data_IF_899449388998
#
_entry.id   IF_899449388998
#
_cell.length_a   1.000
_cell.length_b   1.000
_cell.length_c   1.000
_cell.angle_alpha   90.00
_cell.angle_beta   90.00
_cell.angle_gamma   90.00
#
_symmetry.space_group_name_H-M   'P 1'
#
loop_
_entity.id
_entity.type
_entity.pdbx_description
1 polymer ?
#
# COMPACT_ATOMS: atom_id res chain seq x y z
N UNK A 1 -45.07 -30.76 -9.85
CA UNK A 1 -44.12 -32.42 -8.48
C UNK A 1 -43.01 -31.79 -9.35
N UNK A 2 -42.18 -31.76 -8.77
CA UNK A 2 -40.66 -31.67 -9.96
C UNK A 2 -39.74 -31.01 -8.92
N UNK A 3 -38.89 -31.46 -7.66
CA UNK A 3 -38.19 -30.82 -6.91
C UNK A 3 -37.28 -29.77 -7.11
N UNK A 4 -36.68 -28.88 -6.67
CA UNK A 4 -35.72 -28.08 -6.69
C UNK A 4 -34.12 -28.60 -6.83
N UNK A 5 -33.63 -27.66 -7.11
CA UNK A 5 -31.96 -27.55 -6.91
C UNK A 5 -31.48 -26.07 -6.18
N UNK A 6 -30.77 -26.43 -5.34
CA UNK A 6 -30.17 -25.71 -4.48
C UNK A 6 -28.84 -25.04 -5.23
N UNK A 7 -28.01 -23.37 -5.21
CA UNK A 7 -27.38 -22.85 -5.90
C UNK A 7 -26.81 -21.95 -4.60
N UNK A 8 -26.55 -22.37 -3.53
CA UNK A 8 -25.74 -21.40 -2.38
C UNK A 8 -24.26 -21.03 -3.05
N UNK A 9 -24.30 -19.71 -2.85
CA UNK A 9 -23.01 -18.91 -2.75
C UNK A 9 -23.15 -17.83 -2.06
N UNK A 10 -22.89 -17.59 -0.99
CA UNK A 10 -22.02 -17.61 -0.14
C UNK A 10 -20.64 -16.40 -0.21
N UNK A 11 -21.28 -15.49 0.76
CA UNK A 11 -20.09 -14.72 1.11
C UNK A 11 -18.74 -14.31 0.62
N UNK A 12 -19.18 -12.72 0.41
CA UNK A 12 -17.77 -11.86 0.73
C UNK A 12 -18.80 -10.35 0.44
N UNK A 13 -18.91 -10.09 1.79
CA UNK A 13 -19.78 -8.55 1.79
C UNK A 13 -18.83 -7.73 2.86
N UNK A 14 -17.89 -7.94 3.06
CA UNK A 14 -17.19 -6.88 4.25
C UNK A 14 -15.92 -6.17 3.38
N UNK A 15 -15.79 -6.73 2.07
CA UNK A 15 -14.73 -5.77 1.18
C UNK A 15 -15.14 -4.42 0.47
N UNK A 16 -16.49 -4.45 0.02
CA UNK A 16 -17.70 -4.42 -0.78
C UNK A 16 -18.28 -2.67 -0.46
N UNK A 17 -18.22 -2.32 0.99
CA UNK A 17 -18.65 -1.24 1.48
C UNK A 17 -17.25 -0.01 1.04
N UNK A 18 -16.20 -0.06 1.87
CA UNK A 18 -15.45 1.13 1.19
C UNK A 18 -15.14 1.32 -0.22
N UNK A 19 -15.01 -0.01 -0.76
CA UNK A 19 -14.79 0.49 -2.27
C UNK A 19 -15.78 0.94 -2.86
N UNK A 20 -17.11 0.80 -2.39
CA UNK A 20 -18.30 0.84 -3.17
C UNK A 20 -18.76 2.36 -3.16
N UNK A 21 -18.30 2.79 -1.57
CA UNK A 21 -18.38 4.53 -1.78
C UNK A 21 -17.58 5.23 -1.89
N UNK A 22 -16.16 4.56 -2.24
CA UNK A 22 -15.29 5.10 -3.10
C UNK A 22 -15.67 5.61 -4.66
N UNK A 23 -16.17 4.22 -5.38
CA UNK A 23 -16.50 4.03 -6.20
C UNK A 23 -17.51 4.32 -6.55
N UNK A 24 -18.66 4.97 -6.02
CA UNK A 24 -19.84 5.79 -6.36
C UNK A 24 -19.24 7.44 -6.52
N UNK A 25 -18.48 7.67 -5.34
CA UNK A 25 -18.00 9.13 -5.18
C UNK A 25 -17.07 9.26 -6.42
N UNK A 26 -16.62 8.41 -6.96
CA UNK A 26 -15.57 8.90 -8.29
C UNK A 26 -15.95 9.18 -9.67
N UNK A 27 -17.64 8.09 -9.55
CA UNK A 27 -18.38 7.96 -11.40
C UNK A 27 -19.30 9.25 -11.63
N UNK A 28 -19.76 9.85 -10.11
CA UNK A 28 -20.86 10.79 -10.27
C UNK A 28 -20.79 12.45 -9.99
N UNK A 29 -18.72 13.11 -9.24
CA UNK A 29 -18.72 14.09 -9.23
C UNK A 29 -17.72 14.47 -9.74
N UNK A 30 -16.83 13.75 -10.83
CA UNK A 30 -15.91 14.65 -11.47
C UNK A 30 -15.96 14.89 -13.09
N UNK A 31 -15.81 16.30 -13.37
CA UNK A 31 -15.63 16.32 -14.43
C UNK A 31 -14.87 16.00 -15.34
N UNK A 32 -14.99 16.49 -16.97
CA UNK A 32 -13.95 15.79 -18.12
C UNK A 32 -12.65 15.57 -17.56
N UNK A 33 -12.15 16.50 -17.00
CA UNK A 33 -10.25 16.88 -16.96
C UNK A 33 -9.47 15.85 -15.80
N UNK A 34 -10.54 16.22 -14.94
CA UNK A 34 -10.37 15.44 -13.40
C UNK A 34 -10.39 13.43 -13.58
N UNK A 35 -11.49 13.16 -14.52
CA UNK A 35 -11.40 12.19 -14.97
C UNK A 35 -10.22 11.55 -15.68
N UNK A 36 -9.46 12.54 -16.62
CA UNK A 36 -8.59 13.01 -17.34
C UNK A 36 -7.30 12.61 -16.56
N UNK A 37 -7.40 13.74 -15.64
CA UNK A 37 -6.09 13.55 -14.47
C UNK A 37 -6.06 11.82 -14.07
N UNK A 38 -7.52 11.91 -13.27
CA UNK A 38 -7.30 10.12 -12.87
C UNK A 38 -6.77 9.05 -13.43
N UNK A 39 -7.39 9.66 -14.92
CA UNK A 39 -6.92 8.09 -16.00
C UNK A 39 -5.50 8.09 -16.00
N UNK A 40 -4.88 9.11 -15.90
CA UNK A 40 -3.24 9.18 -15.90
C UNK A 40 -2.55 8.95 -14.68
N UNK A 41 -3.20 9.48 -13.55
CA UNK A 41 -2.74 8.84 -12.05
C UNK A 41 -2.91 7.70 -12.04
N UNK A 42 -3.89 6.46 -12.68
CA UNK A 42 -3.50 5.19 -12.71
C UNK A 42 -3.24 4.31 -13.24
N UNK A 43 -2.69 5.22 -14.49
CA UNK A 43 -1.52 4.73 -15.20
C UNK A 43 0.02 4.84 -15.02
N UNK A 44 0.14 5.56 -14.37
CA UNK A 44 1.62 6.04 -13.49
C UNK A 44 1.44 4.78 -12.28
N UNK A 45 0.37 4.08 -11.70
CA UNK A 45 0.24 3.55 -10.50
C UNK A 45 1.08 2.43 -10.84
N UNK A 46 1.95 1.75 -9.72
CA UNK A 46 3.08 0.56 -10.03
C UNK A 46 3.17 0.10 -8.46
N UNK A 47 2.75 -1.37 -8.17
CA UNK A 47 2.96 -1.70 -6.96
C UNK A 47 3.48 -3.59 -7.18
N UNK A 48 5.06 -3.83 -6.21
CA UNK A 48 5.96 -4.74 -6.67
C UNK A 48 5.89 -5.25 -5.25
N UNK A 49 6.36 -6.51 -5.04
CA UNK A 49 6.85 -7.31 -3.86
C UNK A 49 8.13 -8.27 -4.62
N UNK A 50 9.34 -7.79 -3.82
CA UNK A 50 10.51 -8.64 -3.54
C UNK A 50 10.64 -9.23 -2.44
N UNK A 51 11.20 -10.53 -2.06
CA UNK A 51 12.19 -11.55 -1.40
C UNK A 51 13.55 -11.24 -1.34
N UNK A 52 14.34 -10.49 -1.10
CA UNK A 52 16.37 -10.74 -1.03
C UNK A 52 16.43 -10.50 0.21
N UNK A 53 16.84 -12.23 0.53
CA UNK A 53 17.38 -12.80 1.73
C UNK A 53 17.03 -12.84 3.16
N UNK A 54 17.44 -12.16 3.55
CA UNK A 54 16.75 -11.62 4.57
C UNK A 54 15.91 -10.50 4.96
N UNK A 55 14.86 -10.32 3.98
CA UNK A 55 13.85 -9.22 4.05
C UNK A 55 13.13 -8.92 2.68
N UNK A 56 12.16 -8.29 2.82
CA UNK A 56 10.94 -8.11 2.63
C UNK A 56 10.83 -7.16 1.94
N UNK A 57 10.72 -6.38 0.47
CA UNK A 57 10.85 -5.41 0.01
C UNK A 57 9.22 -5.34 -0.93
N UNK A 58 8.92 -3.99 -0.40
CA UNK A 58 7.22 -3.36 -1.29
C UNK A 58 7.83 -2.14 -1.83
N UNK A 59 7.68 -1.63 -3.06
CA UNK A 59 7.47 -0.54 -3.82
C UNK A 59 6.48 -0.61 -4.12
N UNK A 60 5.86 0.99 -3.74
CA UNK A 60 4.72 1.48 -4.61
C UNK A 60 4.91 2.41 -5.32
N UNK A 61 4.66 3.15 -6.66
CA UNK A 61 4.39 4.27 -7.10
C UNK A 61 3.77 4.78 -7.30
N UNK A 62 2.98 5.91 -7.57
CA UNK A 62 1.83 6.89 -7.84
C UNK A 62 2.15 8.27 -8.32
N UNK A 63 1.77 8.88 -9.19
CA UNK A 63 1.73 10.08 -9.16
C UNK A 63 2.91 10.80 -8.83
N UNK A 64 3.85 10.08 -9.46
CA UNK A 64 5.48 10.35 -9.69
C UNK A 64 6.21 10.73 -8.38
N UNK A 65 5.58 10.11 -7.42
CA UNK A 65 5.78 9.29 -5.89
C UNK A 65 6.11 8.40 -6.00
N UNK A 66 7.19 7.70 -5.06
CA UNK A 66 7.31 6.08 -5.20
C UNK A 66 8.52 5.79 -3.55
N UNK A 67 7.31 5.19 -3.00
CA UNK A 67 7.74 4.57 -1.99
C UNK A 67 7.72 3.25 -1.71
N UNK A 68 9.14 2.71 -1.15
CA UNK A 68 10.02 1.34 -0.47
C UNK A 68 9.51 1.46 0.54
N UNK A 69 8.89 0.29 1.23
CA UNK A 69 9.02 -0.31 2.34
C UNK A 69 9.57 -1.74 2.42
N UNK A 70 11.24 -1.81 3.46
CA UNK A 70 11.91 -2.92 3.49
C UNK A 70 12.18 -3.10 4.76
N UNK A 71 11.49 -4.34 4.94
CA UNK A 71 11.23 -5.28 6.44
C UNK A 71 12.30 -6.22 6.70
N UNK A 72 13.69 -6.15 7.28
CA UNK A 72 14.52 -6.87 7.55
C UNK A 72 14.35 -7.67 9.22
N UNK A 73 14.60 -9.06 8.75
CA UNK A 73 14.26 -10.09 9.78
C UNK A 73 15.87 -10.79 10.27
N UNK A 74 15.74 -11.14 11.50
CA UNK A 74 16.44 -12.47 12.12
C UNK A 74 15.78 -13.41 12.41
N UNK A 75 16.04 -14.16 11.69
CA UNK A 75 15.16 -15.77 11.82
C UNK A 75 13.98 -15.72 11.44
N UNK A 76 12.63 -15.32 12.04
CA UNK A 76 10.92 -15.24 11.92
C UNK A 76 11.12 -13.95 12.77
N UNK A 77 11.55 -13.08 12.81
CA UNK A 77 11.67 -11.84 14.26
C UNK A 77 12.22 -10.75 13.12
N UNK A 78 11.08 -9.66 13.03
CA UNK A 78 11.26 -8.71 12.42
C UNK A 78 12.33 -7.63 13.06
N UNK A 79 13.25 -6.98 13.11
CA UNK A 79 14.22 -6.60 13.48
C UNK A 79 14.43 -5.08 12.99
N UNK A 80 13.51 -4.76 11.73
CA UNK A 80 14.20 -3.69 10.92
C UNK A 80 13.00 -2.90 10.10
N UNK A 81 12.41 -1.70 10.45
CA UNK A 81 11.17 -1.76 9.13
C UNK A 81 12.05 -0.13 8.48
N UNK A 82 12.09 -0.05 7.25
CA UNK A 82 12.54 1.10 6.63
C UNK A 82 11.73 1.51 5.62
N UNK A 83 11.31 3.12 5.80
CA UNK A 83 10.67 3.69 4.56
C UNK A 83 11.52 4.45 3.91
N UNK A 84 11.58 4.24 2.30
CA UNK A 84 12.36 5.48 1.30
C UNK A 84 11.18 5.94 0.28
N UNK A 85 10.66 7.60 0.73
CA UNK A 85 10.03 7.81 0.07
C UNK A 85 10.59 9.08 -1.01
N UNK A 86 10.38 9.02 -2.55
CA UNK A 86 10.66 9.34 -3.23
C UNK A 86 9.35 10.43 -4.21
N UNK A 87 9.34 11.64 -3.94
CA UNK A 87 8.04 12.61 -4.30
C UNK A 87 8.60 13.97 -4.74
N UNK A 88 8.03 14.91 -4.94
CA UNK A 88 8.29 16.33 -5.44
C UNK A 88 8.82 17.10 -4.39
N UNK A 89 9.70 17.88 -4.42
CA UNK A 89 10.69 18.37 -3.52
C UNK A 89 9.79 18.87 -2.70
N UNK A 90 8.62 20.19 -2.22
CA UNK A 90 8.01 20.40 -1.63
C UNK A 90 7.32 19.64 -0.51
N UNK A 91 6.63 18.76 -1.32
CA UNK A 91 6.12 17.21 -0.27
C UNK A 91 7.05 16.64 0.77
N UNK A 92 8.25 16.58 -0.02
CA UNK A 92 9.37 16.13 0.63
C UNK A 92 10.02 16.69 1.94
N UNK A 93 10.10 17.66 2.09
CA UNK A 93 10.22 18.77 3.15
C UNK A 93 9.18 18.77 4.31
N UNK A 94 7.37 18.63 3.91
CA UNK A 94 6.65 18.47 5.14
C UNK A 94 6.50 16.97 5.29
N UNK A 95 7.17 15.99 4.36
CA UNK A 95 7.14 14.63 4.86
C UNK A 95 8.10 14.27 5.57
N UNK A 96 9.63 15.11 5.77
CA UNK A 96 10.66 15.17 6.23
C UNK A 96 10.15 15.56 7.80
N UNK A 97 9.81 16.64 7.98
CA UNK A 97 9.03 16.90 9.59
C UNK A 97 8.16 16.07 9.98
N UNK A 98 7.28 15.61 9.38
CA UNK A 98 6.16 14.74 9.84
C UNK A 98 7.36 13.20 10.67
N UNK A 99 8.19 12.70 9.67
CA UNK A 99 9.12 11.66 10.09
C UNK A 99 10.15 12.09 11.27
N UNK A 100 10.56 13.22 11.59
CA UNK A 100 11.04 13.27 12.48
C UNK A 100 11.01 13.33 13.61
N UNK A 101 8.90 13.59 13.65
CA UNK A 101 8.85 13.26 14.79
C UNK A 101 8.04 11.42 15.53
N UNK A 102 8.28 10.56 14.06
CA UNK A 102 7.88 9.25 13.98
C UNK A 102 8.38 8.55 14.58
N UNK A 103 9.79 8.67 13.51
CA UNK A 103 10.69 7.37 13.12
C UNK A 103 12.13 8.19 13.42
N UNK A 104 12.91 7.13 13.47
CA UNK A 104 14.65 7.65 13.71
C UNK A 104 15.29 7.18 12.82
N UNK A 105 16.63 7.95 13.01
CA UNK A 105 17.56 7.92 11.40
C UNK A 105 17.17 8.91 10.45
N UNK A 106 15.88 9.59 10.47
CA UNK A 106 15.11 10.37 9.52
C UNK A 106 16.17 10.97 8.72
N UNK A 107 16.49 10.97 6.84
CA UNK A 107 17.06 11.75 6.14
C UNK A 107 16.39 12.21 5.37
N UNK A 108 16.52 13.37 5.08
CA UNK A 108 16.11 14.36 3.56
C UNK A 108 17.84 14.19 2.75
N UNK A 109 17.25 13.83 1.67
CA UNK A 109 18.43 14.01 0.34
C UNK A 109 17.53 14.24 -1.04
N UNK A 110 17.65 15.71 -1.12
CA UNK A 110 17.04 16.02 -2.55
C UNK A 110 15.20 15.76 -2.02
N UNK A 111 14.82 15.58 -3.24
CA UNK A 111 13.37 15.15 -3.14
C UNK A 111 13.28 13.27 -2.57
N UNK A 112 14.01 12.93 -1.87
CA UNK A 112 14.07 11.91 -1.17
C UNK A 112 14.13 11.46 0.56
N UNK A 113 12.74 11.27 1.06
CA UNK A 113 13.06 11.13 2.56
C UNK A 113 13.08 9.27 3.18
N UNK A 114 13.89 9.52 3.81
CA UNK A 114 14.04 7.82 4.40
C UNK A 114 14.25 7.86 6.09
N UNK A 115 13.94 7.07 6.65
CA UNK A 115 13.18 6.92 8.05
C UNK A 115 13.13 5.38 8.75
N UNK A 116 13.62 5.08 9.56
CA UNK A 116 13.60 3.53 10.04
C UNK A 116 12.48 3.56 11.57
N UNK A 117 11.83 2.39 11.74
CA UNK A 117 11.02 2.39 12.61
C UNK A 117 12.15 1.93 14.06
N UNK A 118 11.50 2.67 15.43
CA UNK A 118 12.40 2.36 16.42
C UNK A 118 12.05 1.17 16.85
N UNK A 119 13.23 0.31 17.97
CA UNK A 119 12.32 -1.27 18.07
C UNK A 119 11.66 -1.31 18.83
N UNK A 120 11.20 -0.44 19.34
CA UNK A 120 9.45 -0.31 20.28
C UNK A 120 8.48 -0.37 19.58
N UNK A 121 8.75 0.68 18.74
CA UNK A 121 7.46 0.44 17.44
C UNK A 121 7.37 -0.57 16.73
N UNK A 122 8.45 -1.43 16.30
CA UNK A 122 9.00 -2.37 15.52
C UNK A 122 8.15 -3.42 16.40
N UNK A 123 8.21 -3.65 17.25
CA UNK A 123 7.95 -4.92 18.63
C UNK A 123 6.59 -4.57 18.73
N UNK A 124 6.19 -3.63 19.26
CA UNK A 124 4.37 -2.57 19.45
C UNK A 124 4.00 -3.87 17.73
N UNK A 125 4.03 -2.97 16.34
CA UNK A 125 3.64 -3.29 15.60
C UNK A 125 3.72 -5.06 14.62
N UNK A 126 4.66 -5.46 14.89
CA UNK A 126 5.23 -6.48 14.41
C UNK A 126 5.91 -7.77 15.38
N UNK A 127 6.29 -7.54 16.52
CA UNK A 127 6.90 -8.49 17.41
C UNK A 127 6.00 -9.48 17.52
N UNK A 128 4.73 -9.65 17.32
CA UNK A 128 4.00 -11.09 17.53
C UNK A 128 3.75 -11.54 15.85
N UNK A 129 4.37 -11.50 15.34
CA UNK A 129 4.15 -11.60 13.53
C UNK A 129 5.89 -12.01 13.36
N UNK A 130 5.38 -13.31 12.59
CA UNK A 130 6.58 -14.28 12.36
C UNK A 130 6.66 -13.81 10.93
N UNK A 131 8.09 -13.91 10.12
CA UNK A 131 8.10 -14.00 8.74
C UNK A 131 7.42 -14.08 7.92
N UNK A 132 6.98 -15.47 8.01
CA UNK A 132 5.83 -15.85 7.16
C UNK A 132 4.39 -15.18 7.02
N UNK A 133 4.11 -14.51 7.96
CA UNK A 133 2.45 -13.83 8.52
C UNK A 133 3.14 -12.30 7.96
N UNK A 134 4.16 -11.29 8.25
CA UNK A 134 4.55 -10.28 6.83
C UNK A 134 4.23 -10.83 6.20
N UNK A 135 5.28 -11.41 5.53
CA UNK A 135 5.03 -11.70 3.93
C UNK A 135 3.27 -11.79 3.72
N UNK A 136 3.02 -12.56 3.89
CA UNK A 136 1.77 -12.90 3.66
C UNK A 136 0.82 -11.49 3.42
N UNK A 137 0.79 -10.91 4.44
CA UNK A 137 0.58 -9.91 4.81
C UNK A 137 0.68 -8.96 3.77
N UNK A 138 1.95 -8.59 3.27
CA UNK A 138 2.67 -7.80 2.33
C UNK A 138 2.05 -8.12 0.88
N UNK A 139 1.85 -9.39 0.74
CA UNK A 139 1.57 -9.90 -0.41
C UNK A 139 -0.07 -9.95 -1.07
N UNK A 140 -0.81 -9.40 0.42
CA UNK A 140 -2.42 -9.30 0.11
C UNK A 140 -2.79 -8.00 0.35
N UNK A 141 -1.60 -6.84 0.62
CA UNK A 141 -1.82 -5.41 0.44
C UNK A 141 -1.22 -4.88 -1.27
N UNK A 142 -0.65 -5.88 -1.81
CA UNK A 142 0.04 -5.93 -3.17
C UNK A 142 -1.14 -6.09 -3.87
N UNK A 143 -1.83 -7.05 -3.42
CA UNK A 143 -2.76 -7.68 -4.45
C UNK A 143 -4.46 -7.38 -4.39
N UNK A 144 -4.53 -6.37 -3.17
CA UNK A 144 -5.87 -6.09 -2.85
C UNK A 144 -5.43 -4.48 -4.21
N UNK A 145 -4.20 -3.67 -3.48
CA UNK A 145 -3.62 -2.53 -4.67
C UNK A 145 -4.05 -2.65 -6.03
N UNK A 146 -3.65 -4.01 -6.02
CA UNK A 146 -3.76 -4.08 -7.72
C UNK A 146 -5.19 -4.71 -8.19
N UNK A 147 -6.05 -4.74 -7.73
CA UNK A 147 -7.05 -5.69 -7.90
C UNK A 147 -8.11 -4.14 -7.77
N UNK A 148 -8.13 -3.29 -6.50
CA UNK A 148 -8.15 -1.84 -6.80
C UNK A 148 -8.04 -0.83 -8.25
N UNK A 149 -6.89 -1.18 -8.14
CA UNK A 149 -6.57 -0.11 -9.55
C UNK A 149 -7.14 -1.32 -10.52
N UNK A 150 -7.28 -2.59 -11.04
CA UNK A 150 -7.96 -3.23 -11.94
C UNK A 150 -9.14 -2.43 -12.62
N UNK A 151 -10.02 -2.94 -10.99
CA UNK A 151 -11.54 -1.81 -10.97
C UNK A 151 -11.56 -0.85 -11.13
N UNK A 152 -11.20 0.14 -11.17
CA UNK A 152 -11.07 1.56 -11.29
C UNK A 152 -10.45 1.95 -12.53
N UNK A 153 -9.88 1.29 -13.42
CA UNK A 153 -9.87 0.57 -14.85
C UNK A 153 -10.07 0.40 -15.63
N UNK A 154 -11.70 -0.47 -15.48
CA UNK A 154 -12.47 -1.07 -16.11
C UNK A 154 -14.16 -0.44 -16.09
N UNK A 155 -13.63 0.77 -15.40
CA UNK A 155 -15.12 2.10 -15.92
C UNK A 155 -14.75 2.70 -16.98
N UNK A 156 -13.60 2.57 -17.35
CA UNK A 156 -13.93 3.31 -18.84
C UNK A 156 -14.81 3.14 -20.29
#
# INVERSE_FOLDING_TARGET
MGATSCGNSGSNKETDAEALLLEEAIDKNLSKDEKKALSAALDDFGIDFKEKGNQIIKTSSALGSKNIEIYTFKGDKCTGYRIICTMPEAQAKEVYEVYQNTLVNVKLDGNTVSGDYNQETLDLVYGSMTKAQIREKVKQEVEDSKQLLKSLKRRK
#
